data_IF_131203870071
#
_entry.id   IF_131203870071
#
_cell.length_a   1.000
_cell.length_b   1.000
_cell.length_c   1.000
_cell.angle_alpha   90.00
_cell.angle_beta   90.00
_cell.angle_gamma   90.00
#
_symmetry.space_group_name_H-M   'P 1'
#
loop_
_entity.id
_entity.type
_entity.pdbx_description
1 polymer ?
#
# COMPACT_ATOMS: atom_id res chain seq x y z
N UNK A 1 -20.70 11.09 -32.71
CA UNK A 1 -20.90 11.52 -31.20
C UNK A 1 -18.91 11.75 -31.95
N UNK A 2 -18.05 12.56 -32.19
CA UNK A 2 -17.33 12.88 -32.28
C UNK A 2 -16.33 13.38 -31.12
N UNK A 3 -15.40 13.59 -30.07
CA UNK A 3 -14.69 13.72 -28.91
C UNK A 3 -14.66 15.28 -29.06
N UNK A 4 -14.74 16.17 -30.05
CA UNK A 4 -15.00 17.53 -29.95
C UNK A 4 -17.00 17.86 -29.31
N UNK A 5 -17.61 16.97 -29.83
CA UNK A 5 -18.74 17.51 -29.29
C UNK A 5 -19.03 17.01 -27.53
N UNK A 6 -18.56 16.12 -27.48
CA UNK A 6 -18.15 15.04 -26.18
C UNK A 6 -17.49 16.24 -24.79
N UNK A 7 -16.50 16.68 -25.92
CA UNK A 7 -15.85 18.09 -24.56
C UNK A 7 -16.59 18.69 -24.45
N UNK A 8 -17.37 19.49 -25.19
CA UNK A 8 -18.32 20.47 -25.05
C UNK A 8 -19.40 20.27 -24.03
N UNK A 9 -19.80 18.98 -24.40
CA UNK A 9 -21.14 18.65 -23.53
C UNK A 9 -20.37 18.23 -21.47
N UNK A 10 -19.17 18.13 -21.67
CA UNK A 10 -18.20 17.52 -20.75
C UNK A 10 -18.16 18.82 -19.66
N UNK A 11 -17.48 20.15 -20.58
CA UNK A 11 -17.87 21.18 -20.21
C UNK A 11 -19.17 22.21 -19.44
N UNK A 12 -20.03 22.17 -20.07
CA UNK A 12 -21.68 21.85 -19.67
C UNK A 12 -22.02 21.03 -18.72
N UNK A 13 -21.95 20.03 -18.82
CA UNK A 13 -22.09 19.53 -17.37
C UNK A 13 -21.16 19.75 -16.14
N UNK A 14 -20.05 19.91 -16.12
CA UNK A 14 -19.09 20.52 -14.89
C UNK A 14 -20.04 21.57 -14.87
N UNK A 15 -20.08 22.87 -15.27
CA UNK A 15 -20.96 24.17 -15.18
C UNK A 15 -22.16 23.67 -14.18
N UNK A 16 -22.78 23.10 -14.84
CA UNK A 16 -24.23 22.71 -13.67
C UNK A 16 -24.08 21.77 -12.82
N UNK A 17 -22.67 21.29 -12.47
CA UNK A 17 -22.88 20.30 -11.07
C UNK A 17 -22.87 19.32 -11.72
N UNK A 18 -23.79 18.54 -12.70
CA UNK A 18 -24.07 17.18 -13.04
C UNK A 18 -23.83 16.11 -12.97
N UNK A 19 -23.01 15.57 -11.93
CA UNK A 19 -22.06 14.17 -11.78
C UNK A 19 -22.61 12.81 -12.64
N UNK A 20 -23.79 12.69 -12.53
CA UNK A 20 -24.52 11.62 -13.29
C UNK A 20 -24.39 12.14 -14.60
N UNK A 21 -24.49 12.79 -15.44
CA UNK A 21 -24.41 13.60 -16.97
C UNK A 21 -22.93 13.05 -17.29
N UNK A 22 -21.77 13.95 -16.33
CA UNK A 22 -20.28 13.72 -16.56
C UNK A 22 -20.07 12.25 -16.41
N UNK A 23 -20.78 11.15 -15.33
CA UNK A 23 -20.52 10.22 -15.93
C UNK A 23 -20.68 9.04 -16.92
N UNK A 24 -21.92 9.68 -17.59
CA UNK A 24 -22.62 9.09 -18.67
C UNK A 24 -21.53 9.80 -19.90
N UNK A 25 -21.09 10.77 -19.82
CA UNK A 25 -20.35 11.40 -21.04
C UNK A 25 -18.46 10.55 -20.88
N UNK A 26 -18.31 11.04 -19.76
CA UNK A 26 -16.68 10.02 -19.51
C UNK A 26 -17.20 8.46 -20.23
N UNK A 27 -18.38 7.66 -20.19
CA UNK A 27 -18.50 6.44 -20.67
C UNK A 27 -18.38 6.54 -22.25
N UNK A 28 -18.96 7.40 -22.71
CA UNK A 28 -19.00 7.60 -24.23
C UNK A 28 -17.95 8.07 -24.85
N UNK A 29 -16.80 8.74 -23.97
CA UNK A 29 -15.20 9.08 -24.16
C UNK A 29 -14.36 8.01 -24.70
N UNK A 30 -14.72 7.20 -23.21
CA UNK A 30 -13.93 5.69 -23.22
C UNK A 30 -14.31 4.64 -24.51
N UNK A 31 -15.83 4.80 -24.66
CA UNK A 31 -15.88 3.61 -25.66
C UNK A 31 -15.63 4.67 -27.35
N UNK A 32 -15.27 5.60 -27.56
CA UNK A 32 -14.54 5.76 -28.18
C UNK A 32 -13.38 5.37 -28.37
N UNK A 33 -12.27 5.29 -27.31
CA UNK A 33 -11.27 5.11 -27.21
C UNK A 33 -10.54 3.84 -27.42
N UNK A 34 -10.09 3.25 -28.75
CA UNK A 34 -9.34 2.05 -29.23
C UNK A 34 -8.15 1.18 -28.40
N UNK A 35 -7.45 1.72 -27.67
CA UNK A 35 -6.83 0.89 -26.48
C UNK A 35 -6.52 1.37 -25.49
N UNK A 36 -5.61 0.96 -24.38
CA UNK A 36 -5.86 1.29 -22.72
C UNK A 36 -5.06 2.41 -22.78
N UNK A 37 -3.80 2.81 -24.00
CA UNK A 37 -2.77 3.96 -23.38
C UNK A 37 -3.53 5.66 -23.80
N UNK A 38 -4.86 5.29 -24.81
CA UNK A 38 -5.28 6.13 -25.10
C UNK A 38 -6.98 6.50 -24.10
N UNK A 39 -7.09 5.61 -23.50
CA UNK A 39 -7.76 5.82 -22.28
C UNK A 39 -7.23 6.24 -20.85
N UNK A 40 -6.12 5.66 -20.41
CA UNK A 40 -5.41 6.14 -19.53
C UNK A 40 -5.08 7.81 -19.76
N UNK A 41 -4.31 8.13 -20.99
CA UNK A 41 -4.27 9.50 -21.66
C UNK A 41 -5.47 9.76 -21.12
N UNK A 42 -6.86 9.89 -21.72
CA UNK A 42 -8.07 10.68 -21.99
C UNK A 42 -8.45 10.72 -19.87
N UNK A 43 -8.50 10.10 -19.18
CA UNK A 43 -8.24 10.09 -17.37
C UNK A 43 -7.40 10.86 -17.21
N UNK A 44 -6.34 10.90 -17.80
CA UNK A 44 -4.76 11.94 -17.26
C UNK A 44 -5.58 13.30 -17.49
N UNK A 45 -5.95 13.98 -18.89
CA UNK A 45 -6.69 14.75 -19.14
C UNK A 45 -7.78 15.75 -18.43
N UNK A 46 -8.15 14.60 -18.45
CA UNK A 46 -9.98 14.97 -17.60
C UNK A 46 -9.45 15.42 -16.38
N UNK A 47 -8.46 14.46 -15.52
CA UNK A 47 -8.22 14.76 -14.27
C UNK A 47 -7.17 15.74 -13.85
N UNK A 48 -6.50 16.37 -15.43
CA UNK A 48 -6.03 17.79 -14.72
C UNK A 48 -6.29 18.61 -15.01
N UNK A 49 -8.24 19.09 -15.40
CA UNK A 49 -9.22 19.82 -15.63
C UNK A 49 -9.68 20.81 -15.01
N UNK A 50 -9.01 22.31 -14.84
CA UNK A 50 -9.60 22.62 -13.66
C UNK A 50 -11.13 22.64 -13.25
N UNK A 51 -11.86 22.92 -12.10
CA UNK A 51 -13.18 22.52 -11.58
C UNK A 51 -14.02 21.30 -12.24
N UNK A 52 -12.90 20.07 -12.60
CA UNK A 52 -13.63 18.91 -12.92
C UNK A 52 -14.10 18.31 -11.34
N UNK A 53 -15.23 17.62 -11.64
CA UNK A 53 -15.70 16.70 -10.29
C UNK A 53 -15.03 15.89 -9.63
N UNK A 54 -13.93 16.04 -8.63
CA UNK A 54 -13.46 14.94 -7.80
C UNK A 54 -13.77 13.51 -8.11
N UNK A 55 -14.97 13.21 -7.16
CA UNK A 55 -15.72 12.05 -7.07
C UNK A 55 -16.38 11.27 -8.19
N UNK A 56 -16.72 12.22 -9.56
CA UNK A 56 -16.95 11.82 -11.17
C UNK A 56 -15.58 10.90 -11.42
N UNK A 57 -14.31 11.44 -11.29
CA UNK A 57 -13.15 10.89 -11.93
C UNK A 57 -12.56 9.94 -10.81
N UNK A 58 -12.70 10.40 -9.60
CA UNK A 58 -12.89 8.42 -8.75
C UNK A 58 -13.13 7.23 -8.81
N UNK A 59 -14.61 7.53 -9.28
CA UNK A 59 -15.77 6.55 -9.77
C UNK A 59 -15.20 5.84 -11.31
N UNK A 60 -14.86 6.91 -12.03
CA UNK A 60 -14.00 6.69 -13.51
C UNK A 60 -12.91 5.94 -13.23
N UNK A 61 -11.95 6.27 -12.85
CA UNK A 61 -10.74 5.44 -12.54
C UNK A 61 -11.30 4.06 -11.84
N UNK A 62 -11.71 3.74 -10.86
CA UNK A 62 -12.16 2.77 -10.72
C UNK A 62 -13.41 1.80 -11.26
N UNK A 63 -14.27 2.68 -12.15
CA UNK A 63 -14.96 1.73 -13.10
C UNK A 63 -13.90 1.72 -13.94
N UNK A 64 -12.86 1.95 -14.87
CA UNK A 64 -12.40 1.39 -15.84
C UNK A 64 -11.27 0.23 -15.21
N UNK A 65 -10.80 0.29 -14.44
CA UNK A 65 -10.10 -0.82 -13.46
C UNK A 65 -11.22 -1.91 -13.75
N UNK A 66 -12.05 -1.94 -12.58
CA UNK A 66 -12.96 -2.75 -12.62
C UNK A 66 -13.30 -3.72 -13.60
N UNK A 67 -13.74 -2.73 -15.20
CA UNK A 67 -14.42 -3.47 -16.33
C UNK A 67 -12.57 -4.13 -16.71
N UNK A 68 -11.62 -3.44 -16.66
CA UNK A 68 -10.30 -3.90 -17.25
C UNK A 68 -9.99 -5.70 -16.40
N UNK A 69 -10.39 -5.66 -15.25
CA UNK A 69 -9.72 -6.79 -14.26
C UNK A 69 -10.79 -7.85 -14.46
N UNK A 70 -12.20 -7.46 -15.15
CA UNK A 70 -13.40 -8.48 -15.45
C UNK A 70 -13.23 -9.18 -17.06
N UNK A 71 -12.93 -8.16 -17.75
CA UNK A 71 -12.83 -8.63 -19.01
C UNK A 71 -11.49 -9.39 -19.66
N UNK A 72 -10.48 -8.72 -18.56
CA UNK A 72 -9.18 -9.21 -19.21
C UNK A 72 -8.33 -9.96 -17.88
N UNK A 73 -8.90 -10.48 -17.28
CA UNK A 73 -8.43 -10.93 -16.06
C UNK A 73 -6.91 -11.58 -15.62
N UNK A 74 -6.21 -11.72 -16.90
CA UNK A 74 -5.07 -12.01 -17.37
C UNK A 74 -3.77 -11.16 -18.26
N UNK A 75 -4.51 -10.01 -18.41
CA UNK A 75 -3.91 -9.07 -18.65
C UNK A 75 -4.51 -7.49 -18.50
N UNK A 76 -4.29 -7.53 -17.38
CA UNK A 76 -4.86 -5.88 -16.36
C UNK A 76 -3.47 -5.22 -16.16
N UNK A 77 -2.60 -5.84 -15.51
CA UNK A 77 -1.39 -5.50 -14.75
C UNK A 77 -0.69 -4.37 -15.52
N UNK A 78 -0.36 -4.33 -16.54
CA UNK A 78 0.68 -3.47 -17.34
C UNK A 78 -0.93 -1.69 -17.65
N UNK A 79 -2.21 -2.04 -17.74
CA UNK A 79 -2.86 -1.38 -17.78
C UNK A 79 -2.48 -0.09 -16.62
N UNK A 80 -2.66 -1.07 -15.03
CA UNK A 80 -2.96 -0.63 -13.88
C UNK A 80 -1.49 0.11 -13.08
N UNK A 81 -0.65 -0.21 -13.90
CA UNK A 81 0.49 0.03 -13.46
C UNK A 81 0.65 2.00 -14.58
N UNK A 82 0.14 1.80 -16.06
CA UNK A 82 0.00 2.72 -16.16
C UNK A 82 -0.79 3.67 -15.44
N UNK A 83 -2.07 4.01 -15.29
CA UNK A 83 -3.17 4.26 -14.42
C UNK A 83 -2.45 4.68 -13.46
N UNK A 84 -1.75 3.59 -12.88
CA UNK A 84 -0.65 4.55 -11.44
C UNK A 84 -0.25 5.83 -11.48
N UNK A 85 0.70 5.21 -12.23
CA UNK A 85 1.82 6.44 -12.79
C UNK A 85 1.00 7.63 -13.58
N UNK A 86 0.34 7.52 -14.31
CA UNK A 86 0.21 8.55 -15.12
C UNK A 86 -1.23 9.42 -14.45
N UNK A 87 -2.11 8.86 -13.47
CA UNK A 87 -3.23 9.35 -13.23
C UNK A 87 -3.33 9.58 -11.86
N UNK A 88 -3.09 8.59 -11.29
CA UNK A 88 -3.29 8.23 -9.56
C UNK A 88 -2.31 9.00 -8.69
N UNK A 89 -0.81 8.87 -8.94
CA UNK A 89 0.59 9.22 -8.34
C UNK A 89 0.36 10.77 -8.52
N UNK A 90 0.32 11.53 -7.16
CA UNK A 90 0.77 12.35 -7.28
C UNK A 90 -1.04 13.47 -7.09
N UNK A 91 -1.89 12.79 -6.85
CA UNK A 91 -3.17 13.33 -6.54
C UNK A 91 -3.82 12.85 -5.27
N UNK A 92 -4.15 13.62 -4.12
CA UNK A 92 -4.42 13.95 -3.10
C UNK A 92 -5.84 12.65 -2.86
N UNK A 93 -6.71 13.30 -3.74
CA UNK A 93 -7.90 12.58 -3.58
C UNK A 93 -8.40 11.23 -4.37
N UNK A 94 -7.08 10.59 -4.50
CA UNK A 94 -7.17 9.30 -5.29
C UNK A 94 -6.15 8.18 -4.50
N UNK A 95 -5.91 8.92 -2.98
CA UNK A 95 -5.34 7.92 -2.25
C UNK A 95 -5.44 6.99 -2.11
N UNK A 96 -6.96 6.87 -1.89
CA UNK A 96 -7.54 5.30 -1.84
C UNK A 96 -7.18 4.33 -3.21
N UNK A 97 -7.41 4.97 -4.50
CA UNK A 97 -7.09 4.35 -5.26
C UNK A 97 -6.08 3.55 -5.44
N UNK A 98 -4.98 4.42 -5.03
CA UNK A 98 -3.53 4.31 -4.62
C UNK A 98 -3.20 3.01 -4.43
N UNK A 99 -3.96 3.14 -2.77
CA UNK A 99 -3.32 1.69 -1.90
C UNK A 99 -4.69 0.43 -2.32
N UNK A 100 -5.46 0.60 -3.21
CA UNK A 100 -6.33 -0.38 -3.80
C UNK A 100 -4.99 -1.13 -5.22
N UNK A 101 -5.32 0.22 -6.30
CA UNK A 101 -4.53 -0.81 -7.32
C UNK A 101 -2.73 -1.21 -7.05
N UNK A 102 -2.38 -0.56 -6.10
CA UNK A 102 -0.79 -1.29 -5.41
C UNK A 102 -0.95 -2.25 -4.70
N UNK A 103 -1.82 -2.53 -4.02
CA UNK A 103 -2.12 -4.06 -3.15
C UNK A 103 -2.69 -4.89 -4.41
N UNK A 104 -3.42 -4.29 -5.51
CA UNK A 104 -3.90 -5.48 -6.28
C UNK A 104 -2.65 -6.15 -7.22
N UNK A 105 -2.16 -4.84 -7.71
CA UNK A 105 -0.96 -5.28 -8.23
C UNK A 105 0.20 -6.00 -7.25
N UNK A 106 0.66 -5.79 -6.09
CA UNK A 106 1.40 -6.54 -4.80
C UNK A 106 0.83 -8.13 -5.16
N UNK A 107 -0.26 -7.98 -5.18
CA UNK A 107 -0.90 -9.05 -4.63
C UNK A 107 -0.63 -10.18 -6.15
N UNK A 108 -0.58 -9.62 -7.11
CA UNK A 108 -0.31 -10.50 -8.70
C UNK A 108 0.97 -10.87 -8.58
N UNK A 109 2.17 -9.82 -8.35
CA UNK A 109 3.51 -9.99 -8.16
C UNK A 109 3.89 -11.35 -7.06
N UNK A 110 3.40 -11.50 -5.72
CA UNK A 110 3.69 -12.45 -5.04
C UNK A 110 2.76 -13.93 -5.55
N UNK A 111 1.81 -13.85 -6.59
CA UNK A 111 1.22 -15.17 -6.55
C UNK A 111 2.10 -15.67 -8.03
N UNK A 112 3.07 -14.75 -8.78
CA UNK A 112 3.39 -15.12 -9.88
C UNK A 112 4.93 -15.35 -9.38
N UNK A 113 5.85 -15.40 -8.26
CA UNK A 113 6.79 -15.47 -7.90
C UNK A 113 8.18 -13.93 -8.07
N UNK A 114 7.51 -13.43 -8.19
CA UNK A 114 7.78 -11.82 -8.26
C UNK A 114 7.80 -11.05 -7.30
N UNK A 115 8.71 -11.59 -6.16
CA UNK A 115 8.78 -10.88 -5.03
C UNK A 115 9.55 -9.70 -4.59
N UNK A 116 10.26 -9.42 -5.24
CA UNK A 116 11.23 -8.56 -5.94
C UNK A 116 10.13 -7.10 -6.26
N UNK A 117 9.60 -7.28 -7.19
CA UNK A 117 8.22 -6.26 -8.21
C UNK A 117 7.61 -5.98 -7.27
N UNK A 118 6.84 -6.92 -6.21
CA UNK A 118 5.81 -6.67 -5.50
C UNK A 118 6.27 -5.51 -4.27
N UNK A 119 7.57 -6.22 -3.62
CA UNK A 119 8.14 -5.19 -2.51
C UNK A 119 8.95 -4.01 -2.84
N UNK A 120 9.10 -3.59 -4.02
CA UNK A 120 9.24 -2.36 -4.43
C UNK A 120 7.91 -1.58 -4.70
N UNK A 121 7.09 -2.40 -5.41
CA UNK A 121 5.74 -1.17 -5.93
C UNK A 121 5.38 -1.04 -4.51
N UNK A 122 5.05 -1.83 -3.32
CA UNK A 122 4.52 -1.30 -2.05
C UNK A 122 5.36 -0.32 -1.07
N UNK A 123 7.33 -0.49 -1.33
CA UNK A 123 7.40 0.56 -0.40
C UNK A 123 7.33 1.94 -1.37
N UNK A 124 6.67 2.15 -2.48
CA UNK A 124 7.37 3.14 -3.27
C UNK A 124 5.89 4.17 -2.95
N UNK A 125 4.83 3.49 -2.19
CA UNK A 125 3.75 4.40 -1.88
C UNK A 125 3.60 4.85 -0.22
N UNK A 126 4.08 6.00 -0.49
CA UNK A 126 4.44 7.04 1.13
C UNK A 126 3.36 7.05 1.89
N UNK A 127 2.32 6.12 2.25
CA UNK A 127 0.83 6.09 2.83
C UNK A 127 1.35 6.93 4.41
N UNK A 128 2.36 7.80 4.66
CA UNK A 128 2.55 8.48 5.84
C UNK A 128 1.96 9.52 5.75
N UNK A 129 2.63 10.45 3.90
CA UNK A 129 1.63 11.82 3.93
C UNK A 129 0.13 11.43 3.05
N UNK A 130 -0.31 10.52 3.49
CA UNK A 130 -1.45 10.58 2.92
C UNK A 130 -2.66 11.03 3.83
N UNK A 131 -4.03 11.68 3.69
CA UNK A 131 -4.90 12.92 4.73
C UNK A 131 -6.16 12.26 4.32
N UNK A 132 -6.31 11.80 3.11
CA UNK A 132 -7.77 11.06 2.50
C UNK A 132 -8.25 10.29 3.40
N UNK A 133 -6.97 9.41 3.48
CA UNK A 133 -7.23 7.59 4.09
C UNK A 133 -6.95 7.48 5.78
N UNK A 134 -7.90 6.45 6.27
CA UNK A 134 -7.72 6.67 7.64
C UNK A 134 -6.80 6.09 8.25
N UNK A 135 -6.52 6.59 9.48
CA UNK A 135 -5.18 6.04 9.94
C UNK A 135 -5.17 4.84 10.31
N UNK A 136 -5.89 4.16 10.69
CA UNK A 136 -6.53 2.63 10.58
C UNK A 136 -5.88 2.02 9.18
N UNK A 137 -6.00 2.08 8.32
CA UNK A 137 -5.54 1.56 6.64
C UNK A 137 -3.93 2.10 6.42
N UNK A 138 -3.58 3.17 6.73
CA UNK A 138 -2.35 3.89 6.72
C UNK A 138 -1.40 2.87 7.96
N UNK A 139 -1.44 2.36 8.96
CA UNK A 139 -1.45 1.31 9.68
C UNK A 139 -1.10 0.28 9.65
N UNK A 140 -1.82 -0.90 8.91
CA UNK A 140 -2.07 -1.80 8.06
C UNK A 140 -1.29 -1.26 6.94
N UNK A 141 -1.17 -0.78 5.90
CA UNK A 141 -0.27 -0.87 5.23
C UNK A 141 1.03 -0.74 5.48
N UNK A 142 1.53 -0.48 6.34
CA UNK A 142 3.14 0.48 6.69
C UNK A 142 3.41 -1.37 7.54
N UNK A 143 1.81 -2.17 8.43
CA UNK A 143 2.46 -3.08 8.62
C UNK A 143 2.65 -4.24 7.66
N UNK A 144 2.03 -3.99 6.57
CA UNK A 144 1.86 -5.45 5.38
C UNK A 144 3.61 -4.51 4.43
N UNK A 145 4.15 -3.37 4.64
CA UNK A 145 5.23 -3.28 4.02
C UNK A 145 6.01 -3.89 4.93
N UNK A 146 6.65 -3.90 5.89
CA UNK A 146 7.43 -4.20 7.30
C UNK A 146 7.21 -5.94 7.36
N UNK A 147 6.13 -6.50 7.18
CA UNK A 147 5.70 -8.27 6.68
C UNK A 147 6.51 -8.37 5.48
N UNK A 148 6.20 -7.38 4.53
CA UNK A 148 7.70 -7.78 3.53
C UNK A 148 8.74 -7.95 3.23
N UNK A 149 9.00 -6.66 3.80
CA UNK A 149 10.65 -6.10 4.10
C UNK A 149 11.59 -7.52 4.97
N UNK A 150 10.60 -7.63 5.96
CA UNK A 150 11.17 -9.38 6.62
C UNK A 150 10.75 -10.34 5.91
N UNK A 151 9.93 -10.20 5.27
CA UNK A 151 10.18 -11.87 4.53
C UNK A 151 11.08 -11.90 3.59
N UNK A 152 11.31 -10.92 2.82
CA UNK A 152 12.33 -11.01 1.88
C UNK A 152 14.26 -10.80 2.12
N UNK A 153 14.51 -10.57 3.64
CA UNK A 153 15.26 -10.74 4.37
C UNK A 153 16.09 -9.13 4.00
N UNK A 154 15.21 -8.62 3.62
CA UNK A 154 15.65 -6.31 3.45
C UNK A 154 15.49 -5.93 4.47
N UNK A 155 16.62 -6.37 5.72
CA UNK A 155 16.78 -5.91 6.88
C UNK A 155 17.08 -4.62 6.79
N UNK A 156 17.51 -3.61 5.73
CA UNK A 156 17.64 -2.10 5.72
C UNK A 156 16.44 -1.83 5.61
N UNK A 157 15.52 -1.83 4.66
CA UNK A 157 14.34 -1.28 4.49
C UNK A 157 13.67 -1.69 5.62
N UNK A 158 13.41 -2.59 6.34
CA UNK A 158 12.58 -3.31 7.29
C UNK A 158 12.97 -2.52 8.55
N UNK A 159 14.04 -2.03 8.90
CA UNK A 159 14.53 -0.93 10.10
C UNK A 159 13.68 0.28 9.42
N UNK A 160 13.72 0.91 8.11
CA UNK A 160 13.43 2.03 8.06
C UNK A 160 11.74 2.13 8.21
N UNK A 161 11.17 0.65 7.52
CA UNK A 161 9.76 0.82 7.68
C UNK A 161 9.14 0.73 9.31
N UNK A 162 9.60 0.12 9.69
CA UNK A 162 9.84 -0.54 11.42
C UNK A 162 9.55 1.02 12.20
N UNK A 163 10.65 1.94 12.07
CA UNK A 163 10.78 3.41 12.51
C UNK A 163 9.69 4.52 12.13
N UNK A 164 9.42 4.18 11.05
CA UNK A 164 7.67 4.96 10.24
C UNK A 164 6.92 4.96 11.14
N UNK A 165 6.63 3.33 11.61
CA UNK A 165 5.23 2.86 12.01
C UNK A 165 5.23 4.23 13.90
N UNK A 166 3.97 4.49 13.80
CA UNK A 166 3.83 5.62 15.17
C UNK A 166 3.02 4.58 15.71
N UNK A 167 4.11 4.23 17.03
CA UNK A 167 3.59 3.12 18.08
C UNK A 167 2.19 3.76 18.97
N UNK A 168 1.87 4.94 19.14
CA UNK A 168 1.49 5.47 20.27
C UNK A 168 -0.36 5.18 19.59
N UNK A 169 -0.38 5.07 18.39
CA UNK A 169 -1.75 4.65 17.42
C UNK A 169 -1.96 3.15 18.36
N UNK A 170 -1.29 2.32 18.52
CA UNK A 170 -1.81 1.02 19.50
C UNK A 170 -2.40 1.22 20.60
N UNK A 171 -1.77 1.97 21.58
CA UNK A 171 -2.21 2.59 22.85
C UNK A 171 -3.87 3.99 22.36
N UNK A 172 -3.49 4.54 21.72
CA UNK A 172 -4.80 5.59 21.71
C UNK A 172 -6.01 4.86 20.92
N UNK A 173 -5.89 3.69 20.28
CA UNK A 173 -7.17 3.33 19.50
C UNK A 173 -7.67 1.52 20.24
N UNK A 174 -6.56 1.37 20.81
CA UNK A 174 -6.90 0.15 21.34
C UNK A 174 -6.63 -1.19 20.01
N UNK A 175 -5.86 -1.00 19.58
CA UNK A 175 -5.16 -1.91 18.24
C UNK A 175 -4.47 -2.73 18.46
N UNK A 176 -4.83 -3.85 19.17
CA UNK A 176 -3.84 -5.04 19.99
C UNK A 176 -3.29 -5.74 18.81
N UNK A 177 -4.40 -6.20 17.88
CA UNK A 177 -3.87 -6.93 16.58
C UNK A 177 -2.92 -6.38 16.03
N UNK A 178 -2.84 -4.93 15.44
CA UNK A 178 -2.00 -4.81 14.94
C UNK A 178 -0.73 -4.45 15.77
N UNK A 179 -0.49 -3.93 17.13
CA UNK A 179 0.97 -4.27 17.85
C UNK A 179 1.32 -5.21 18.08
N UNK A 180 0.45 -6.37 18.28
CA UNK A 180 1.05 -7.66 18.34
C UNK A 180 1.51 -8.00 16.95
N UNK A 181 1.07 -8.06 15.74
CA UNK A 181 1.54 -8.71 14.17
C UNK A 181 2.69 -7.10 14.47
N UNK A 182 2.92 -5.80 14.89
CA UNK A 182 4.27 -5.20 15.10
C UNK A 182 5.62 -5.65 15.72
N UNK A 183 4.78 -5.97 16.94
CA UNK A 183 6.22 -6.81 17.56
C UNK A 183 6.63 -7.95 17.05
N UNK A 184 5.63 -8.90 16.18
CA UNK A 184 6.18 -10.10 15.89
C UNK A 184 7.57 -9.84 15.15
N UNK A 185 7.20 -9.17 13.97
CA UNK A 185 7.54 -8.46 12.54
C UNK A 185 9.24 -7.87 13.47
N UNK A 186 9.16 -7.18 14.52
CA UNK A 186 10.30 -6.77 15.33
C UNK A 186 11.22 -8.07 15.78
N UNK A 187 10.90 -9.13 16.01
CA UNK A 187 11.38 -9.50 16.97
C UNK A 187 11.65 -10.90 15.46
N UNK A 188 11.38 -10.73 14.44
CA UNK A 188 11.50 -11.53 12.66
C UNK A 188 13.25 -10.79 12.64
N UNK A 189 12.61 -9.76 12.27
CA UNK A 189 13.96 -8.29 12.19
C UNK A 189 15.59 -9.27 12.86
N UNK A 190 14.84 -8.88 14.25
CA UNK A 190 16.25 -8.38 15.10
C UNK A 190 16.91 -10.02 15.29
N UNK A 191 16.18 -11.47 14.98
CA UNK A 191 16.56 -12.54 14.98
C UNK A 191 17.17 -12.53 13.64
N UNK A 192 16.97 -12.11 12.12
CA UNK A 192 17.32 -11.90 11.34
C UNK A 192 18.49 -10.99 10.99
N UNK A 193 18.66 -10.56 12.22
CA UNK A 193 20.01 -9.44 11.92
C UNK A 193 20.92 -9.85 13.35
N UNK A 194 20.79 -11.49 13.91
CA UNK A 194 21.43 -11.84 14.95
C UNK A 194 21.54 -10.84 16.15
N UNK A 195 20.65 -9.96 16.40
CA UNK A 195 20.35 -8.86 17.23
C UNK A 195 19.47 -9.39 18.61
N UNK A 196 19.98 -10.46 19.34
CA UNK A 196 19.59 -11.25 20.51
C UNK A 196 19.22 -10.84 21.28
N UNK A 197 19.82 -9.74 22.20
CA UNK A 197 19.27 -9.21 23.19
C UNK A 197 18.00 -8.11 22.90
N UNK A 198 18.31 -7.97 21.63
CA UNK A 198 16.62 -6.48 20.97
C UNK A 198 15.87 -7.62 21.17
N UNK A 199 16.22 -8.57 20.59
CA UNK A 199 14.86 -9.76 20.42
C UNK A 199 14.19 -10.43 21.98
N UNK A 200 15.02 -10.75 22.43
CA UNK A 200 14.51 -11.12 24.22
C UNK A 200 13.81 -9.93 24.74
N UNK A 201 14.06 -8.71 24.65
CA UNK A 201 13.74 -7.43 25.16
C UNK A 201 11.97 -7.37 24.63
N UNK A 202 12.28 -7.66 23.28
CA UNK A 202 11.19 -7.62 22.69
C UNK A 202 10.20 -8.44 22.92
N UNK A 203 10.46 -9.37 23.00
CA UNK A 203 9.57 -11.08 23.57
C UNK A 203 9.18 -10.67 24.87
N UNK A 204 9.74 -9.79 25.69
CA UNK A 204 8.94 -9.72 26.70
C UNK A 204 8.03 -8.77 26.85
N UNK A 205 8.24 -7.94 25.85
CA UNK A 205 7.26 -6.80 25.69
C UNK A 205 6.05 -7.30 24.74
N UNK A 206 6.11 -8.28 24.20
CA UNK A 206 4.92 -9.18 23.49
C UNK A 206 4.42 -9.95 24.58
N UNK A 207 4.51 -10.42 25.58
CA UNK A 207 4.80 -10.88 26.88
C UNK A 207 3.48 -10.48 27.57
N UNK A 208 3.88 -9.01 27.78
CA UNK A 208 3.11 -8.12 28.57
C UNK A 208 1.84 -7.79 27.85
N UNK A 209 1.52 -8.08 26.78
CA UNK A 209 0.30 -8.03 25.69
C UNK A 209 -0.70 -9.34 25.59
N UNK A 210 0.07 -10.75 24.99
CA UNK A 210 -0.48 -12.12 25.24
C UNK A 210 -0.53 -12.44 26.23
N UNK A 211 0.32 -12.27 27.42
CA UNK A 211 0.42 -13.39 28.41
C UNK A 211 0.32 -14.81 27.88
N UNK A 212 1.34 -15.25 27.54
CA UNK A 212 2.45 -16.25 26.46
C UNK A 212 3.83 -17.15 27.14
N UNK A 213 3.72 -17.78 28.14
CA UNK A 213 4.71 -18.19 28.60
C UNK A 213 5.84 -19.04 27.72
N UNK A 214 4.96 -19.16 26.19
CA UNK A 214 6.56 -18.95 25.34
C UNK A 214 6.93 -18.54 25.11
N UNK A 215 6.53 -17.16 24.89
CA UNK A 215 7.32 -15.54 25.04
C UNK A 215 8.41 -15.80 26.19
N UNK A 216 8.17 -15.85 27.43
CA UNK A 216 9.05 -15.96 28.39
C UNK A 216 9.99 -16.71 28.42
N UNK A 217 10.29 -17.81 27.64
CA UNK A 217 10.98 -19.06 27.77
C UNK A 217 11.95 -18.49 26.49
N UNK A 218 11.25 -17.88 25.10
CA UNK A 218 11.56 -17.32 24.35
C UNK A 218 12.85 -16.31 24.65
N UNK A 219 11.84 -15.41 25.51
CA UNK A 219 12.85 -14.48 26.18
C UNK A 219 14.03 -14.55 26.98
N UNK A 220 14.07 -15.56 27.75
CA UNK A 220 15.57 -15.75 28.21
C UNK A 220 16.26 -16.76 27.65
N UNK A 221 16.09 -17.40 26.25
CA UNK A 221 16.65 -18.34 25.62
C UNK A 221 17.52 -17.15 24.99
N UNK A 222 16.96 -16.05 24.30
CA UNK A 222 17.69 -15.33 23.81
C UNK A 222 19.13 -14.42 24.54
N UNK A 223 17.96 -13.88 25.64
CA UNK A 223 18.75 -13.32 26.74
C UNK A 223 20.19 -13.71 26.95
N UNK A 224 20.48 -15.54 27.17
CA UNK A 224 21.24 -16.53 27.09
C UNK A 224 22.48 -16.70 26.20
N UNK A 225 21.74 -16.46 24.76
CA UNK A 225 22.16 -17.01 23.79
C UNK A 225 23.59 -15.71 23.46
N UNK A 226 23.01 -13.98 23.51
CA UNK A 226 23.24 -13.53 23.57
C UNK A 226 24.64 -12.96 24.69
N UNK A 227 24.59 -13.73 25.74
CA UNK A 227 25.84 -14.03 26.75
C UNK A 227 26.79 -14.76 25.90
N UNK A 228 26.23 -16.06 25.81
CA UNK A 228 27.25 -16.68 24.83
C UNK A 228 28.60 -16.09 23.82
N UNK A 229 27.47 -15.49 22.77
CA UNK A 229 28.27 -14.80 21.41
C UNK A 229 29.01 -13.85 21.84
N UNK A 230 29.04 -13.26 23.14
CA UNK A 230 29.76 -12.06 23.87
C UNK A 230 30.97 -13.10 24.07
N UNK A 231 31.01 -14.09 25.00
CA UNK A 231 32.07 -14.90 25.46
C UNK A 231 33.29 -15.44 24.12
N UNK A 232 32.59 -15.98 23.40
CA UNK A 232 33.15 -16.18 21.88
C UNK A 232 34.09 -15.10 21.44
N UNK A 233 33.08 -14.11 21.12
CA UNK A 233 33.77 -13.10 20.26
C UNK A 233 34.90 -12.31 21.41
N UNK A 234 35.40 -12.67 22.71
CA UNK A 234 36.32 -12.29 23.51
C UNK A 234 37.59 -12.65 23.90
N UNK A 235 37.56 -13.74 23.04
CA UNK A 235 38.77 -14.60 22.96
C UNK A 235 39.56 -14.72 21.26
N UNK A 236 40.81 -13.97 21.24
CA UNK A 236 41.20 -14.17 19.73
C UNK A 236 41.57 -15.04 19.25
#
# INVERSE_FOLDING_TARGET
>A
MDFSELYELERQARKDGNSKELQTIFMKMISLCGDDREVVSLIRVLSARRGQDRNSIRWLVNHVYSQKKINFPNDWTDFAKDLLSDVVEGKMFLEEERVLLTTDLKNYCLKNNNITEALNLILNVPVETFTMIPESTIINYQLEQFRLCVETKDWIRSDITMRKIRKKYFKENKAINEEILFYKYIIDLYLGQEKFFEASITYSKLNEIVDNSEYTILASFYAILCTCEGEVRAYP
#
